data_IF_398349767126
#
_entry.id   IF_398349767126
#
_cell.length_a   1.000
_cell.length_b   1.000
_cell.length_c   1.000
_cell.angle_alpha   90.00
_cell.angle_beta   90.00
_cell.angle_gamma   90.00
#
_symmetry.space_group_name_H-M   'P 1'
#
loop_
_entity.id
_entity.type
_entity.pdbx_description
1 polymer ?
#
# COMPACT_ATOMS: atom_id res chain seq x y z
N UNK A 1 -11.32 -6.73 10.72
CA UNK A 1 -10.52 -6.43 11.46
C UNK A 1 -9.75 -7.65 11.89
N UNK A 2 -8.35 -7.57 11.95
CA UNK A 2 -7.61 -8.99 12.34
C UNK A 2 -7.67 -9.31 13.46
N UNK A 3 -7.85 -10.91 13.71
CA UNK A 3 -8.37 -11.08 15.56
C UNK A 3 -7.58 -12.04 15.08
N UNK A 4 -6.74 -12.03 16.65
CA UNK A 4 -5.51 -12.55 16.65
C UNK A 4 -5.94 -14.22 17.96
N UNK A 5 -6.13 -15.13 17.00
CA UNK A 5 -6.72 -16.46 18.18
C UNK A 5 -5.58 -17.48 18.95
N UNK A 6 -6.19 -17.71 19.98
CA UNK A 6 -5.55 -18.30 20.90
C UNK A 6 -4.18 -18.90 20.58
N UNK A 7 -4.19 -19.71 19.50
CA UNK A 7 -3.50 -20.83 18.88
C UNK A 7 -1.79 -19.14 18.43
N UNK A 8 -1.82 -18.21 17.99
CA UNK A 8 -1.68 -17.12 17.48
C UNK A 8 -1.48 -17.05 15.87
N UNK A 9 -2.43 -17.80 15.63
CA UNK A 9 -2.68 -17.52 13.78
C UNK A 9 -3.79 -16.29 13.78
N UNK A 10 -3.53 -15.80 12.82
CA UNK A 10 -4.62 -14.58 12.60
C UNK A 10 -5.88 -14.58 11.44
N UNK A 11 -7.45 -14.24 12.54
CA UNK A 11 -7.94 -14.65 11.35
C UNK A 11 -7.99 -13.15 10.54
N UNK A 12 -7.76 -13.30 9.27
CA UNK A 12 -7.95 -12.41 8.31
C UNK A 12 -8.92 -11.24 7.78
N UNK A 13 -9.07 -10.18 7.91
CA UNK A 13 -9.96 -9.36 6.75
C UNK A 13 -10.61 -10.45 5.42
N UNK A 14 -11.29 -10.37 4.95
CA UNK A 14 -11.60 -10.57 3.96
C UNK A 14 -11.21 -10.32 2.73
N UNK A 15 -11.40 -8.99 2.47
CA UNK A 15 -10.38 -8.08 1.15
C UNK A 15 -8.80 -7.85 1.20
N UNK A 16 -8.52 -8.65 2.49
CA UNK A 16 -6.91 -8.72 3.09
C UNK A 16 -6.52 -10.11 2.82
N UNK A 17 -7.44 -11.22 2.28
CA UNK A 17 -7.43 -12.36 2.23
C UNK A 17 -7.15 -12.31 0.25
N UNK A 18 -8.31 -11.83 0.42
CA UNK A 18 -8.24 -11.73 -1.57
C UNK A 18 -7.43 -10.77 -1.91
N UNK A 19 -6.98 -9.43 -1.45
CA UNK A 19 -5.55 -8.92 -2.07
C UNK A 19 -4.37 -9.92 -1.64
N UNK A 20 -4.16 -10.62 -0.95
CA UNK A 20 -3.12 -11.72 -0.71
C UNK A 20 -3.26 -12.65 -1.99
N UNK A 21 -4.13 -13.20 -1.99
CA UNK A 21 -4.38 -14.51 -3.04
C UNK A 21 -4.30 -13.58 -4.49
N UNK A 22 -4.88 -12.69 -4.98
CA UNK A 22 -4.14 -11.59 -6.23
C UNK A 22 -2.87 -11.53 -6.66
N UNK A 23 -2.34 -10.91 -5.83
CA UNK A 23 -0.84 -10.99 -6.31
C UNK A 23 0.14 -12.24 -5.21
N UNK A 24 -0.84 -13.03 -5.15
CA UNK A 24 0.42 -14.51 -4.57
C UNK A 24 0.96 -14.36 -4.05
N UNK A 25 0.47 -13.39 -3.08
CA UNK A 25 1.73 -12.78 -1.45
C UNK A 25 1.41 -13.95 -0.16
N UNK A 26 2.37 -14.25 0.30
CA UNK A 26 2.38 -14.91 1.85
C UNK A 26 3.14 -13.93 2.62
N UNK A 27 2.10 -13.36 3.42
CA UNK A 27 1.69 -12.64 4.61
C UNK A 27 2.98 -13.28 5.63
N UNK A 28 3.64 -12.58 6.62
CA UNK A 28 4.59 -12.74 7.75
C UNK A 28 3.82 -11.77 8.63
N UNK A 29 3.66 -12.39 9.88
CA UNK A 29 3.20 -11.66 10.84
C UNK A 29 4.31 -11.50 11.92
N UNK A 30 5.27 -9.86 12.43
CA UNK A 30 5.70 -10.17 13.74
C UNK A 30 5.53 -11.08 14.51
N UNK A 31 6.48 -11.48 15.27
CA UNK A 31 6.10 -12.14 16.69
C UNK A 31 6.10 -11.43 17.29
N UNK A 32 5.64 -11.57 18.26
CA UNK A 32 5.09 -11.15 19.49
C UNK A 32 7.11 -10.73 20.59
N UNK A 33 7.21 -9.50 20.58
CA UNK A 33 8.85 -9.87 21.51
C UNK A 33 9.81 -9.92 20.96
N UNK A 34 10.12 -9.99 19.48
CA UNK A 34 10.68 -9.76 18.17
C UNK A 34 10.89 -8.48 17.54
N UNK A 35 12.06 -7.74 18.10
CA UNK A 35 11.91 -6.04 17.57
C UNK A 35 12.79 -6.13 16.42
N UNK A 36 13.34 -7.44 16.59
CA UNK A 36 14.04 -7.33 15.32
C UNK A 36 13.77 -7.18 13.99
N UNK A 37 12.56 -8.15 13.56
CA UNK A 37 11.77 -7.95 12.17
C UNK A 37 11.91 -6.26 11.80
N UNK A 38 11.45 -5.23 12.87
CA UNK A 38 11.18 -3.66 12.36
C UNK A 38 12.70 -3.11 12.05
N UNK A 39 13.67 -3.77 12.62
CA UNK A 39 14.85 -2.27 12.82
C UNK A 39 14.64 -2.48 11.68
N UNK A 40 14.41 -2.94 10.36
CA UNK A 40 14.90 -2.03 9.09
C UNK A 40 14.20 -1.26 8.77
N UNK A 41 12.93 -1.28 8.76
CA UNK A 41 11.82 -0.50 8.55
C UNK A 41 12.26 1.02 9.38
N UNK A 42 12.48 0.58 10.59
CA UNK A 42 12.67 1.42 11.36
C UNK A 42 14.63 2.42 10.98
N UNK A 43 15.02 1.49 10.95
CA UNK A 43 16.60 1.80 9.96
C UNK A 43 16.16 2.98 8.56
N UNK A 44 15.24 2.80 7.73
CA UNK A 44 15.06 3.50 6.97
C UNK A 44 14.22 4.36 6.88
N UNK A 45 13.20 4.80 7.66
CA UNK A 45 12.42 5.79 8.54
C UNK A 45 13.46 6.41 9.00
N UNK A 46 14.46 6.32 9.79
CA UNK A 46 15.22 6.80 9.97
C UNK A 46 15.87 7.65 9.35
N UNK A 47 16.57 7.03 8.53
CA UNK A 47 17.27 7.20 7.43
C UNK A 47 16.91 8.22 6.47
N UNK A 48 15.64 8.08 6.05
CA UNK A 48 14.34 9.18 5.01
C UNK A 48 14.66 10.53 6.04
N UNK A 49 14.02 10.57 7.23
CA UNK A 49 13.75 11.52 8.12
C UNK A 49 15.32 12.49 8.29
N UNK A 50 16.51 11.53 8.56
CA UNK A 50 18.12 12.83 8.42
C UNK A 50 18.72 12.89 7.23
N UNK A 51 18.05 12.56 6.68
CA UNK A 51 18.65 12.80 5.29
C UNK A 51 18.15 13.65 3.85
N UNK A 52 16.74 13.59 3.75
CA UNK A 52 15.73 14.06 3.33
C UNK A 52 14.62 15.07 3.72
N UNK A 53 14.17 15.03 5.33
CA UNK A 53 13.49 15.78 5.69
C UNK A 53 14.30 16.99 6.54
N UNK A 54 15.76 16.71 6.79
CA UNK A 54 17.01 18.22 7.25
C UNK A 54 17.49 18.72 6.65
N UNK A 55 17.47 20.15 6.63
CA UNK A 55 16.15 20.85 7.24
C UNK A 55 15.60 20.56 6.39
N UNK A 56 14.10 20.77 7.00
CA UNK A 56 12.59 20.50 6.82
C UNK A 56 12.54 21.33 4.85
N UNK A 57 12.22 20.40 4.05
CA UNK A 57 12.35 20.74 2.52
C UNK A 57 11.18 21.69 2.52
N UNK A 58 11.12 23.03 2.20
CA UNK A 58 10.08 23.85 1.11
C UNK A 58 9.71 23.58 -0.29
N UNK A 59 8.55 23.21 -0.72
CA UNK A 59 8.59 23.51 -1.61
C UNK A 59 6.78 24.01 -1.90
N UNK A 60 6.87 24.72 -3.26
CA UNK A 60 5.35 25.26 -3.55
C UNK A 60 4.41 24.53 -3.80
N UNK A 61 4.67 23.19 -3.98
CA UNK A 61 3.50 22.16 -4.49
C UNK A 61 3.80 20.62 -4.26
N UNK A 62 3.03 19.64 -3.52
CA UNK A 62 3.08 18.41 -3.53
C UNK A 62 3.57 17.28 -4.72
N UNK A 63 3.29 17.96 -5.71
CA UNK A 63 4.92 17.59 -6.88
C UNK A 63 5.96 18.08 -7.27
N UNK A 64 6.19 19.13 -6.63
CA UNK A 64 7.65 19.57 -6.75
C UNK A 64 8.25 18.52 -5.64
N UNK A 65 7.61 18.29 -4.12
CA UNK A 65 8.16 17.62 -3.22
C UNK A 65 8.75 15.99 -3.59
N UNK A 66 7.43 15.89 -4.32
CA UNK A 66 7.37 14.12 -4.74
C UNK A 66 8.30 14.02 -5.69
N UNK A 67 8.62 15.10 -6.80
CA UNK A 67 9.59 14.73 -7.41
C UNK A 67 10.96 14.67 -7.20
N UNK A 68 11.56 15.67 -6.19
CA UNK A 68 12.64 15.72 -5.58
C UNK A 68 12.96 14.43 -5.04
N UNK A 69 11.73 14.26 -4.34
CA UNK A 69 11.83 12.76 -2.93
C UNK A 69 12.33 11.84 -3.78
N UNK A 70 11.59 11.00 -4.87
CA UNK A 70 12.17 10.57 -6.00
C UNK A 70 13.43 10.34 -6.41
N UNK A 71 14.00 11.63 -6.78
CA UNK A 71 14.93 11.63 -7.41
C UNK A 71 16.48 11.45 -6.22
N UNK A 72 15.91 11.58 -4.88
CA UNK A 72 16.65 11.31 -3.79
C UNK A 72 16.44 10.02 -3.94
N UNK A 73 15.40 9.13 -3.66
CA UNK A 73 15.25 7.78 -3.38
C UNK A 73 16.27 7.18 -4.60
N UNK A 74 16.22 7.86 -6.07
CA UNK A 74 17.00 7.03 -7.13
C UNK A 74 18.39 7.45 -6.83
N UNK A 75 18.65 8.28 -6.01
CA UNK A 75 20.48 8.71 -6.01
C UNK A 75 20.83 7.72 -4.88
N UNK A 76 20.04 7.17 -4.01
CA UNK A 76 19.91 6.58 -2.73
C UNK A 76 20.23 5.24 -3.58
N UNK A 77 19.71 4.53 -4.68
CA UNK A 77 20.13 3.14 -5.51
C UNK A 77 21.41 2.72 -5.97
N UNK A 78 22.41 4.22 -5.89
CA UNK A 78 23.72 4.17 -6.08
C UNK A 78 24.51 3.76 -4.47
N UNK A 79 23.87 3.81 -3.99
CA UNK A 79 25.03 3.43 -2.74
C UNK A 79 25.18 2.02 -2.28
N UNK A 80 26.15 2.29 -1.89
CA UNK A 80 26.09 0.67 -1.36
C UNK A 80 26.42 0.82 0.25
N UNK A 81 25.50 -0.32 1.08
CA UNK A 81 25.52 -0.20 2.63
C UNK A 81 26.44 -1.35 2.84
N UNK A 82 26.70 -1.42 4.28
CA UNK A 82 28.05 -1.47 4.79
C UNK A 82 27.95 -3.14 4.83
N UNK A 83 29.08 -3.43 4.28
CA UNK A 83 29.15 -5.25 4.26
C UNK A 83 28.18 -6.10 2.94
N UNK A 84 27.55 -5.04 2.10
CA UNK A 84 27.47 -5.44 0.68
C UNK A 84 28.56 -4.25 -0.28
N UNK A 85 28.67 -6.18 -1.47
CA UNK A 85 29.20 -5.33 -1.87
C UNK A 85 29.07 -4.74 -3.63
N UNK A 86 28.09 -4.65 -3.60
CA UNK A 86 26.86 -4.19 -4.62
C UNK A 86 25.84 -3.17 -4.02
N UNK A 87 25.64 -1.95 -5.32
CA UNK A 87 24.82 -1.06 -5.21
C UNK A 87 23.56 -1.48 -4.57
N UNK A 88 22.40 -0.54 -3.91
CA UNK A 88 20.75 -0.67 -3.14
C UNK A 88 19.99 -1.54 -5.12
N UNK A 89 20.74 -0.56 -5.84
CA UNK A 89 19.88 -0.79 -7.50
C UNK A 89 20.55 -1.96 -8.07
N UNK A 90 21.93 -2.78 -7.92
CA UNK A 90 22.26 -3.62 -8.43
C UNK A 90 21.43 -4.71 -7.91
N UNK A 91 21.54 -4.69 -6.36
CA UNK A 91 20.56 -5.74 -5.42
C UNK A 91 19.08 -5.61 -6.37
N UNK A 92 18.68 -4.50 -6.11
CA UNK A 92 17.22 -4.51 -7.24
C UNK A 92 16.73 -5.07 -8.17
N UNK A 93 17.52 -4.87 -9.14
CA UNK A 93 17.92 -5.75 -10.23
C UNK A 93 17.16 -6.86 -10.69
N UNK A 94 18.23 -7.66 -9.49
CA UNK A 94 18.26 -9.15 -9.75
C UNK A 94 17.13 -9.58 -8.75
N UNK A 95 16.19 -8.81 -8.01
CA UNK A 95 14.85 -8.84 -7.26
C UNK A 95 13.86 -8.84 -8.22
N UNK A 96 13.95 -7.75 -9.17
CA UNK A 96 13.36 -7.58 -10.21
C UNK A 96 13.11 -8.95 -11.21
N UNK A 97 14.11 -8.88 -11.53
CA UNK A 97 14.13 -10.44 -12.40
C UNK A 97 14.08 -11.33 -11.70
N UNK A 98 13.91 -11.94 -10.92
CA UNK A 98 13.17 -13.11 -9.68
C UNK A 98 12.21 -12.82 -10.03
N UNK A 99 11.45 -11.86 -10.09
CA UNK A 99 9.76 -10.95 -9.45
C UNK A 99 8.80 -11.74 -11.07
N UNK A 100 7.76 -12.18 -10.63
CA UNK A 100 6.72 -12.37 -11.39
C UNK A 100 5.95 -11.26 -11.75
N UNK A 101 5.67 -11.12 -13.21
CA UNK A 101 4.90 -9.96 -13.71
C UNK A 101 3.64 -9.77 -12.55
N UNK A 102 3.43 -8.16 -13.27
CA UNK A 102 1.93 -8.67 -12.00
C UNK A 102 0.80 -8.54 -12.92
N UNK A 103 -0.69 -8.92 -11.90
CA UNK A 103 -1.36 -9.28 -12.88
C UNK A 103 -2.17 -8.15 -13.71
N UNK A 104 -2.41 -8.69 -14.97
CA UNK A 104 -3.03 -7.45 -15.79
C UNK A 104 -4.38 -6.40 -15.14
N UNK A 105 -4.92 -6.83 -14.55
CA UNK A 105 -6.26 -6.11 -13.97
C UNK A 105 -5.66 -5.99 -11.96
N UNK A 106 -5.77 -4.40 -11.56
CA UNK A 106 -5.41 -3.93 -10.37
C UNK A 106 -6.09 -4.71 -9.42
N UNK A 107 -6.40 -5.33 -8.39
CA UNK A 107 -7.10 -5.49 -6.96
C UNK A 107 -7.79 -4.67 -6.64
N UNK A 108 -9.09 -4.55 -6.52
CA UNK A 108 -9.81 -3.13 -6.44
C UNK A 108 -9.99 -3.25 -4.61
N UNK A 109 -8.98 -2.86 -3.72
CA UNK A 109 -8.99 -2.93 -2.69
C UNK A 109 -9.90 -1.52 -1.84
N UNK A 110 -11.55 -2.12 -2.26
CA UNK A 110 -12.42 -0.81 -1.80
C UNK A 110 -13.50 -1.85 -1.06
N UNK A 111 -14.31 -1.40 -0.28
CA UNK A 111 -15.35 -1.95 0.34
C UNK A 111 -16.63 -1.93 -0.86
N UNK A 112 -17.34 -3.13 -0.88
CA UNK A 112 -18.52 -3.04 -1.80
C UNK A 112 -19.67 -3.61 -1.38
N UNK A 113 -20.28 -3.16 -1.39
CA UNK A 113 -21.95 -3.12 -1.38
C UNK A 113 -23.07 -2.79 -2.28
N UNK A 114 -24.17 -3.60 -2.55
CA UNK A 114 -25.10 -3.84 -3.41
C UNK A 114 -25.62 -2.75 -2.61
N UNK A 115 -26.67 -1.51 -3.29
CA UNK A 115 -27.13 -0.93 -3.17
C UNK A 115 -27.93 -0.35 -3.77
N UNK A 116 -29.68 0.02 -3.92
CA UNK A 116 -30.38 0.17 -4.23
C UNK A 116 -30.33 1.82 -4.89
N UNK A 117 -30.43 2.86 -6.15
CA UNK A 117 -30.42 4.07 -6.57
C UNK A 117 -31.50 4.45 -5.95
N UNK A 118 -32.10 5.48 -5.49
CA UNK A 118 -33.21 6.39 -5.20
C UNK A 118 -33.73 6.67 -6.01
N UNK A 119 -35.21 6.91 -6.19
CA UNK A 119 -35.83 8.25 -7.01
C UNK A 119 -35.11 9.44 -7.13
N UNK A 120 -33.86 9.91 -6.13
CA UNK A 120 -33.62 11.14 -6.42
C UNK A 120 -32.10 10.86 -6.48
N UNK A 121 -31.91 9.76 -7.42
CA UNK A 121 -30.57 9.31 -8.09
C UNK A 121 -29.19 9.70 -7.35
N UNK A 122 -29.78 9.06 -5.66
CA UNK A 122 -28.92 8.97 -4.29
C UNK A 122 -28.89 7.05 -4.20
N UNK A 123 -27.75 6.74 -3.59
CA UNK A 123 -27.41 5.72 -3.27
C UNK A 123 -26.52 5.69 -1.75
N UNK A 124 -26.68 5.04 -0.78
CA UNK A 124 -26.58 5.01 0.18
C UNK A 124 -25.66 4.35 0.83
N UNK A 125 -24.02 4.18 0.76
CA UNK A 125 -23.04 3.91 1.71
C UNK A 125 -23.21 3.90 2.92
N UNK A 126 -23.09 3.17 3.50
CA UNK A 126 -22.89 2.56 5.18
C UNK A 126 -24.01 4.27 5.62
N UNK A 127 -23.86 5.39 6.18
CA UNK A 127 -24.13 6.39 6.82
C UNK A 127 -24.17 7.73 5.99
N UNK A 128 -23.71 7.68 4.24
CA UNK A 128 -23.27 8.32 3.84
C UNK A 128 -24.23 8.12 2.52
N UNK A 129 -25.07 9.24 1.71
CA UNK A 129 -25.67 9.48 0.54
C UNK A 129 -24.52 9.99 -0.30
N UNK A 130 -24.60 9.50 -1.78
CA UNK A 130 -23.81 9.53 -2.72
C UNK A 130 -24.17 9.74 -3.53
N UNK A 131 -24.30 10.84 -4.66
CA UNK A 131 -25.14 11.60 -6.03
C UNK A 131 -24.54 10.13 -7.08
N UNK A 132 -25.08 9.79 -8.11
CA UNK A 132 -25.15 9.05 -9.25
C UNK A 132 -25.36 9.60 -10.26
N UNK A 133 -24.82 9.24 -11.35
CA UNK A 133 -25.13 10.18 -12.55
C UNK A 133 -26.46 9.38 -12.79
N UNK A 134 -27.67 9.88 -13.36
CA UNK A 134 -28.74 9.68 -13.69
C UNK A 134 -28.80 8.58 -15.38
N UNK A 135 -29.02 7.64 -15.32
CA UNK A 135 -29.57 6.75 -16.66
C UNK A 135 -28.68 5.08 -16.29
N UNK A 136 -28.30 4.79 -15.04
CA UNK A 136 -27.59 3.95 -14.74
C UNK A 136 -28.62 2.84 -14.38
N UNK A 137 -29.08 2.00 -15.22
CA UNK A 137 -30.61 0.87 -14.14
C UNK A 137 -29.46 -0.29 -13.62
N UNK A 138 -28.75 -0.73 -14.02
CA UNK A 138 -27.92 -2.13 -13.55
C UNK A 138 -27.55 -1.70 -12.17
N UNK A 139 -27.16 -3.05 -11.65
CA UNK A 139 -26.74 -2.85 -10.09
C UNK A 139 -25.09 -2.78 -10.21
N UNK A 140 -24.85 -1.68 -9.57
CA UNK A 140 -23.37 -1.11 -9.42
C UNK A 140 -22.62 -1.91 -7.93
N UNK A 141 -21.97 -2.51 -7.52
CA UNK A 141 -21.28 -1.98 -6.74
C UNK A 141 -20.36 -0.64 -5.88
N UNK A 142 -20.91 -0.01 -4.98
CA UNK A 142 -20.65 1.18 -4.77
C UNK A 142 -19.36 0.60 -3.83
N UNK A 143 -18.03 1.51 -4.34
CA UNK A 143 -16.91 1.75 -4.45
C UNK A 143 -16.48 2.59 -2.85
N UNK A 144 -16.34 2.65 -1.92
CA UNK A 144 -15.68 3.64 -0.61
C UNK A 144 -14.20 3.42 -0.34
N UNK A 145 -13.76 4.33 -1.36
CA UNK A 145 -12.41 4.99 -0.98
C UNK A 145 -11.86 5.01 1.20
N UNK A 146 -11.35 4.87 1.57
CA UNK A 146 -11.04 5.19 3.19
C UNK A 146 -10.03 7.02 2.70
#
# INVERSE_FOLDING_TARGET
MTKILPDGTRQRATLFSAFLSHYVIRDRYARPGKGNEKGNVEGLVGYCRRNFMVPIPKFPTWEAFNLWLEEQCRKRQQDKVRGQSETIGERLQRDLAAMQPLPATPFEACDQKGGRVSSQSLVRYRTNDEAVAEGQDHPRHLRGSR
#
